data_IF_604595331317
#
_entry.id   IF_604595331317
#
_cell.length_a   1.000
_cell.length_b   1.000
_cell.length_c   1.000
_cell.angle_alpha   90.00
_cell.angle_beta   90.00
_cell.angle_gamma   90.00
#
_symmetry.space_group_name_H-M   'P 1'
#
loop_
_entity.id
_entity.type
_entity.pdbx_description
1 polymer ?
#
# COMPACT_ATOMS: atom_id res chain seq x y z
N UNK A 1 19.74 -11.53 -1.58
CA UNK A 1 18.96 -11.21 -0.03
C UNK A 1 18.33 -13.01 -0.41
N UNK A 2 17.53 -13.64 -1.26
CA UNK A 2 17.44 -15.27 -1.26
C UNK A 2 18.99 -16.02 -0.86
N UNK A 3 19.96 -15.38 -1.45
CA UNK A 3 21.51 -16.34 -1.42
C UNK A 3 22.30 -16.00 -0.16
N UNK A 4 21.52 -14.36 0.39
CA UNK A 4 21.78 -14.39 2.20
C UNK A 4 21.45 -14.93 3.24
N UNK A 5 19.73 -15.42 3.03
CA UNK A 5 19.22 -15.84 4.04
C UNK A 5 18.88 -17.62 3.50
N UNK A 6 19.76 -18.02 2.66
CA UNK A 6 19.45 -19.47 2.21
C UNK A 6 19.48 -20.66 3.30
N UNK A 7 19.94 -20.40 4.07
CA UNK A 7 20.56 -21.50 5.48
C UNK A 7 19.34 -21.53 6.63
N UNK A 8 18.57 -20.40 6.52
CA UNK A 8 17.54 -19.76 7.29
C UNK A 8 15.93 -20.25 6.82
N UNK A 9 16.05 -20.07 5.56
CA UNK A 9 14.85 -20.25 4.51
C UNK A 9 14.64 -21.99 4.88
N UNK A 10 15.59 -22.90 5.11
CA UNK A 10 15.52 -24.32 5.75
C UNK A 10 15.71 -24.37 6.83
N UNK A 11 14.50 -23.47 7.52
CA UNK A 11 14.40 -23.97 8.92
C UNK A 11 14.13 -25.30 9.39
N UNK A 12 14.51 -26.51 9.55
CA UNK A 12 13.97 -27.63 9.75
C UNK A 12 12.88 -27.09 11.25
N UNK A 13 11.75 -27.60 10.81
CA UNK A 13 10.84 -27.37 11.80
C UNK A 13 11.15 -28.02 12.81
N UNK A 14 11.42 -26.92 14.08
CA UNK A 14 11.91 -26.97 15.31
C UNK A 14 10.78 -28.10 15.92
N UNK A 15 11.15 -29.09 15.89
CA UNK A 15 9.83 -30.18 17.15
C UNK A 15 8.84 -29.45 17.23
N UNK A 16 7.61 -29.94 16.79
CA UNK A 16 6.50 -30.19 17.55
C UNK A 16 5.24 -29.20 17.63
N UNK A 17 5.61 -28.22 17.02
CA UNK A 17 4.03 -27.33 16.71
C UNK A 17 4.01 -27.68 14.82
N UNK A 18 3.07 -28.75 15.19
CA UNK A 18 2.46 -28.88 13.82
C UNK A 18 1.35 -28.18 13.97
N UNK A 19 0.88 -26.86 13.02
CA UNK A 19 0.19 -26.15 12.74
C UNK A 19 -1.00 -26.80 12.67
N UNK A 20 -1.86 -26.96 13.34
CA UNK A 20 -2.74 -27.43 12.92
C UNK A 20 -3.57 -26.97 11.59
N UNK A 21 -3.81 -28.10 11.07
CA UNK A 21 -4.15 -28.03 9.36
C UNK A 21 -5.57 -27.09 9.49
N UNK A 22 -5.44 -26.32 9.09
CA UNK A 22 -6.97 -24.99 8.92
C UNK A 22 -7.96 -26.21 8.57
N UNK A 23 -8.68 -26.36 8.98
CA UNK A 23 -10.31 -26.92 8.26
C UNK A 23 -10.39 -26.35 7.23
N UNK A 24 -9.37 -26.18 6.26
CA UNK A 24 -9.45 -25.13 4.61
C UNK A 24 -10.83 -25.82 4.39
N UNK A 25 -12.25 -25.10 4.01
CA UNK A 25 -13.16 -25.55 2.89
C UNK A 25 -12.41 -26.59 1.90
N UNK A 26 -13.08 -27.16 1.62
CA UNK A 26 -12.78 -28.14 0.41
C UNK A 26 -12.81 -27.09 -0.46
N UNK A 27 -12.09 -27.50 -1.96
CA UNK A 27 -11.29 -26.60 -2.79
C UNK A 27 -12.95 -27.04 -3.89
N UNK A 28 -13.36 -26.03 -4.17
CA UNK A 28 -14.43 -25.68 -5.12
C UNK A 28 -13.88 -24.98 -6.20
N UNK A 29 -13.43 -25.62 -7.36
CA UNK A 29 -13.35 -25.41 -8.60
C UNK A 29 -14.10 -24.31 -9.36
N UNK A 30 -15.66 -24.53 -9.03
CA UNK A 30 -16.77 -23.41 -9.88
C UNK A 30 -16.52 -22.22 -9.34
N UNK A 31 -16.36 -22.35 -7.49
CA UNK A 31 -15.90 -21.21 -7.42
C UNK A 31 -15.21 -20.36 -7.44
N UNK A 32 -13.87 -20.90 -7.71
CA UNK A 32 -12.70 -20.56 -7.73
C UNK A 32 -12.50 -19.85 -9.01
N UNK A 33 -13.00 -20.80 -10.14
CA UNK A 33 -13.02 -20.52 -11.67
C UNK A 33 -13.72 -18.82 -11.72
N UNK A 34 -15.05 -19.08 -10.99
CA UNK A 34 -15.64 -17.50 -10.85
C UNK A 34 -15.38 -16.16 -10.52
N UNK A 35 -14.04 -16.45 -9.26
CA UNK A 35 -13.25 -15.51 -8.99
C UNK A 35 -11.69 -15.19 -9.86
N UNK A 36 -11.61 -16.50 -10.58
CA UNK A 36 -10.57 -15.87 -11.54
C UNK A 36 -11.33 -15.00 -12.75
N UNK A 37 -12.48 -15.41 -13.24
CA UNK A 37 -13.31 -15.02 -14.57
C UNK A 37 -13.80 -13.35 -14.01
N UNK A 38 -13.89 -13.12 -12.78
CA UNK A 38 -14.02 -11.90 -12.06
C UNK A 38 -13.03 -10.77 -12.02
N UNK A 39 -11.40 -11.27 -11.42
CA UNK A 39 -10.95 -10.63 -11.42
C UNK A 39 -10.20 -10.55 -13.33
N UNK A 40 -10.01 -11.39 -13.92
CA UNK A 40 -9.69 -11.20 -15.21
C UNK A 40 -10.81 -10.09 -15.60
N UNK A 41 -12.18 -10.18 -15.63
CA UNK A 41 -13.08 -8.88 -16.16
C UNK A 41 -12.64 -7.83 -15.78
N UNK A 42 -12.21 -7.35 -14.24
CA UNK A 42 -11.90 -6.38 -13.50
C UNK A 42 -10.49 -5.40 -14.46
N UNK A 43 -9.61 -6.65 -14.17
CA UNK A 43 -8.31 -6.15 -14.83
C UNK A 43 -8.89 -5.69 -16.24
N UNK A 44 -9.46 -6.18 -17.27
CA UNK A 44 -10.04 -5.65 -18.65
C UNK A 44 -10.67 -4.28 -18.68
N UNK A 45 -11.26 -4.10 -17.49
CA UNK A 45 -12.64 -3.21 -17.61
C UNK A 45 -11.15 -1.89 -17.07
N UNK A 46 -10.24 -1.92 -16.36
CA UNK A 46 -9.16 -1.50 -16.36
C UNK A 46 -8.65 -0.54 -17.71
N UNK A 47 -8.83 -1.38 -18.28
CA UNK A 47 -7.92 -0.79 -19.43
C UNK A 47 -9.20 0.01 -20.53
N UNK A 48 -10.65 0.02 -19.78
CA UNK A 48 -11.67 0.82 -20.63
C UNK A 48 -11.63 2.16 -20.32
N UNK A 49 -12.32 3.29 -20.77
CA UNK A 49 -12.63 4.86 -20.17
C UNK A 49 -13.43 4.75 -18.97
N UNK A 50 -13.90 3.72 -18.57
CA UNK A 50 -14.99 3.73 -17.16
C UNK A 50 -14.35 4.19 -16.29
N UNK A 51 -15.07 4.57 -14.86
CA UNK A 51 -14.27 4.74 -14.07
C UNK A 51 -14.03 3.75 -13.29
N UNK A 52 -12.70 3.49 -12.76
CA UNK A 52 -12.50 2.24 -12.12
C UNK A 52 -12.94 1.43 -10.82
N UNK A 53 -13.43 2.75 -9.82
CA UNK A 53 -14.23 2.55 -8.68
C UNK A 53 -15.77 1.77 -9.27
N UNK A 54 -16.34 2.19 -10.49
CA UNK A 54 -17.54 2.17 -10.83
C UNK A 54 -17.23 0.61 -11.32
N UNK A 55 -16.02 0.37 -12.27
CA UNK A 55 -15.87 -1.13 -12.53
C UNK A 55 -15.52 -2.04 -11.32
N UNK A 56 -15.00 -1.64 -10.17
CA UNK A 56 -14.75 -2.65 -8.97
C UNK A 56 -16.17 -2.99 -8.05
N UNK A 57 -16.74 -1.67 -8.16
CA UNK A 57 -17.90 -1.63 -7.43
C UNK A 57 -19.25 -2.73 -7.95
N UNK A 58 -19.12 -2.92 -9.63
CA UNK A 58 -20.14 -3.47 -10.76
C UNK A 58 -19.26 -4.89 -10.65
N UNK A 59 -18.39 -5.09 -10.49
CA UNK A 59 -17.89 -6.91 -10.50
C UNK A 59 -17.97 -7.69 -9.05
N UNK A 60 -17.83 -6.53 -7.80
CA UNK A 60 -18.05 -6.85 -6.91
C UNK A 60 -19.65 -6.77 -6.50
N UNK A 61 -20.63 -6.44 -6.97
CA UNK A 61 -21.87 -6.16 -7.19
C UNK A 61 -22.49 -7.80 -7.76
N UNK A 62 -21.82 -7.71 -8.81
CA UNK A 62 -22.23 -9.34 -9.62
C UNK A 62 -21.34 -10.36 -8.87
N UNK A 63 -20.71 -10.59 -8.30
CA UNK A 63 -20.71 -11.45 -7.63
C UNK A 63 -21.13 -11.87 -6.06
N UNK A 64 -21.40 -10.75 -5.92
CA UNK A 64 -22.56 -10.32 -4.55
C UNK A 64 -23.88 -11.07 -4.95
N UNK A 65 -24.20 -11.02 -5.85
CA UNK A 65 -25.33 -11.78 -6.82
C UNK A 65 -25.42 -13.55 -6.72
N UNK A 66 -24.40 -13.66 -6.44
CA UNK A 66 -24.29 -15.46 -6.36
C UNK A 66 -25.03 -15.91 -4.50
N UNK A 67 -25.81 -16.33 -4.57
CA UNK A 67 -26.79 -17.04 -3.44
C UNK A 67 -26.04 -18.25 -2.53
N UNK A 68 -24.78 -18.46 -3.03
CA UNK A 68 -24.38 -19.63 -2.16
C UNK A 68 -23.53 -19.40 -1.02
N UNK A 69 -23.38 -17.92 -0.62
CA UNK A 69 -22.35 -17.46 0.20
C UNK A 69 -23.49 -16.58 0.76
N UNK A 70 -23.60 -16.14 1.91
CA UNK A 70 -24.30 -15.36 2.88
C UNK A 70 -23.78 -13.85 2.78
N UNK A 71 -24.45 -13.13 2.17
CA UNK A 71 -23.94 -11.40 1.90
C UNK A 71 -23.49 -11.10 3.74
N UNK A 72 -23.64 -11.47 4.49
CA UNK A 72 -22.91 -11.06 5.87
C UNK A 72 -21.87 -11.67 6.27
N UNK A 73 -21.47 -13.04 5.59
CA UNK A 73 -20.14 -13.19 5.73
C UNK A 73 -19.09 -12.63 4.80
N UNK A 74 -19.38 -12.33 3.91
CA UNK A 74 -18.73 -11.50 2.60
C UNK A 74 -18.13 -10.00 3.22
N UNK A 75 -19.28 -9.27 3.88
CA UNK A 75 -19.18 -8.43 4.57
C UNK A 75 -18.23 -8.16 5.74
N UNK A 76 -18.36 -9.22 6.18
CA UNK A 76 -17.35 -9.61 7.45
C UNK A 76 -15.85 -9.21 7.34
N UNK A 77 -15.73 -10.08 5.75
CA UNK A 77 -14.29 -10.19 5.59
C UNK A 77 -13.72 -8.15 4.88
N UNK A 78 -14.87 -7.43 5.15
CA UNK A 78 -14.33 -5.71 4.65
C UNK A 78 -13.53 -5.68 6.15
N UNK A 79 -12.76 -4.86 5.77
CA UNK A 79 -12.07 -4.07 6.78
C UNK A 79 -13.19 -2.55 7.04
N UNK A 80 -13.62 -2.94 7.88
CA UNK A 80 -14.48 -1.39 8.01
C UNK A 80 -13.54 -0.06 8.86
N UNK A 81 -12.45 -0.90 9.83
CA UNK A 81 -11.59 -0.04 10.24
C UNK A 81 -10.53 0.94 9.28
N UNK A 82 -10.24 0.14 8.37
CA UNK A 82 -9.58 1.06 7.15
C UNK A 82 -10.40 1.70 6.57
N UNK A 83 -11.73 1.52 6.43
CA UNK A 83 -12.41 2.49 5.56
C UNK A 83 -12.86 3.36 5.95
N UNK A 84 -13.10 3.40 7.44
CA UNK A 84 -13.13 4.83 8.58
C UNK A 84 -12.15 5.26 8.47
N UNK A 85 -10.87 4.67 8.64
CA UNK A 85 -9.76 5.94 8.52
C UNK A 85 -9.62 6.08 7.84
N UNK A 86 -9.84 5.71 6.06
CA UNK A 86 -9.51 6.29 5.15
C UNK A 86 -11.03 7.90 4.71
N UNK A 87 -11.70 7.44 5.20
CA UNK A 87 -12.87 8.70 4.95
C UNK A 87 -12.75 9.53 6.05
N UNK A 88 -11.93 9.24 7.04
CA UNK A 88 -11.79 10.05 8.16
C UNK A 88 -10.46 10.88 7.71
N UNK A 89 -9.21 10.73 7.17
CA UNK A 89 -8.47 10.92 6.52
C UNK A 89 -8.50 11.63 5.19
N UNK A 90 -9.47 11.44 4.24
CA UNK A 90 -10.27 12.58 2.89
C UNK A 90 -10.57 13.69 3.57
N UNK A 91 -11.47 13.29 4.76
CA UNK A 91 -12.10 14.53 5.47
C UNK A 91 -11.18 15.79 6.21
N UNK A 92 -10.19 15.18 6.87
CA UNK A 92 -9.48 15.96 7.51
C UNK A 92 -8.36 16.89 6.71
N UNK A 93 -8.04 15.66 5.67
CA UNK A 93 -7.23 16.65 4.06
C UNK A 93 -8.13 17.40 3.46
N UNK A 94 -8.94 16.98 3.22
CA UNK A 94 -10.01 18.18 2.63
C UNK A 94 -10.10 19.93 3.39
N UNK A 95 -10.45 19.70 4.26
CA UNK A 95 -10.32 20.38 5.83
C UNK A 95 -8.96 21.44 5.59
N UNK A 96 -8.31 20.86 5.82
CA UNK A 96 -6.40 21.13 5.83
C UNK A 96 -6.69 22.32 4.48
N UNK A 97 -7.08 21.84 3.40
CA UNK A 97 -6.96 22.30 2.23
C UNK A 97 -7.95 23.25 2.00
N UNK A 98 -8.56 23.14 2.84
CA UNK A 98 -10.04 24.43 2.38
C UNK A 98 -9.22 25.55 3.47
N UNK A 99 -8.36 25.43 4.29
CA UNK A 99 -7.91 26.22 5.34
C UNK A 99 -7.02 27.26 4.91
N UNK A 100 -7.68 28.97 5.21
CA UNK A 100 -6.76 29.75 4.61
C UNK A 100 -5.48 29.49 4.73
N UNK A 101 -4.75 29.45 5.38
CA UNK A 101 -3.22 29.27 5.94
C UNK A 101 -2.15 28.32 5.31
N UNK A 102 -2.96 27.18 4.35
CA UNK A 102 -2.42 26.05 3.59
C UNK A 102 -1.70 26.71 2.39
N UNK A 103 -1.69 27.75 2.04
CA UNK A 103 -1.37 28.57 0.68
C UNK A 103 -0.07 29.35 1.38
N UNK A 104 -0.08 30.25 2.54
CA UNK A 104 0.76 30.19 3.59
C UNK A 104 2.18 29.43 4.19
N UNK A 105 1.74 27.90 4.32
CA UNK A 105 2.16 26.88 4.74
C UNK A 105 3.20 26.44 3.31
N UNK A 106 2.72 26.52 2.31
CA UNK A 106 3.84 25.99 1.29
C UNK A 106 4.52 27.54 0.45
N UNK A 107 4.05 28.65 1.09
CA UNK A 107 5.32 29.40 0.71
C UNK A 107 6.35 29.76 1.74
N UNK A 108 5.87 29.20 2.81
CA UNK A 108 6.87 29.19 4.02
C UNK A 108 8.10 28.06 4.07
N UNK A 109 7.22 26.92 3.42
CA UNK A 109 8.11 25.72 3.25
C UNK A 109 9.14 25.79 1.96
N UNK A 110 8.77 26.56 0.98
CA UNK A 110 9.19 26.95 -0.17
C UNK A 110 10.63 27.76 0.55
N UNK A 111 9.92 28.76 1.10
CA UNK A 111 10.83 30.00 2.05
C UNK A 111 11.86 29.35 2.82
N UNK A 112 12.12 28.00 3.09
CA UNK A 112 12.92 27.31 3.93
C UNK A 112 13.46 26.61 3.50
N UNK A 113 13.73 26.74 2.10
CA UNK A 113 14.42 25.61 1.30
C UNK A 113 13.68 24.39 0.92
N UNK A 114 12.25 24.04 1.46
CA UNK A 114 11.71 23.07 0.53
C UNK A 114 10.77 23.07 -0.45
N UNK A 115 11.57 23.57 -1.25
CA UNK A 115 11.02 23.15 -3.03
C UNK A 115 10.54 22.25 -2.96
N UNK A 116 8.95 21.81 -2.99
CA UNK A 116 8.83 20.38 -3.67
C UNK A 116 8.38 20.25 -5.40
N UNK A 117 8.89 21.28 -5.65
CA UNK A 117 8.91 21.27 -7.39
C UNK A 117 10.17 20.40 -7.55
N UNK A 118 11.27 20.60 -6.51
CA UNK A 118 12.42 19.86 -6.95
C UNK A 118 12.09 18.63 -6.69
N UNK A 119 12.62 17.19 -7.33
CA UNK A 119 12.26 16.12 -7.46
C UNK A 119 13.08 15.15 -6.28
N UNK A 120 14.33 15.50 -6.13
CA UNK A 120 15.01 15.44 -4.98
C UNK A 120 14.47 15.39 -4.05
N UNK A 121 14.08 16.74 -3.45
CA UNK A 121 13.24 17.04 -2.25
C UNK A 121 12.25 16.22 -2.11
N UNK A 122 11.41 16.29 -2.89
CA UNK A 122 9.75 15.80 -3.08
C UNK A 122 10.26 14.11 -2.66
N UNK A 123 11.35 13.63 -3.52
CA UNK A 123 11.73 12.14 -3.01
C UNK A 123 11.88 11.97 -1.61
N UNK A 124 12.72 12.80 -0.57
CA UNK A 124 12.97 12.62 0.16
C UNK A 124 12.07 13.05 1.52
N UNK A 125 10.97 14.09 1.27
CA UNK A 125 10.10 14.35 1.99
C UNK A 125 8.78 13.33 1.71
N UNK A 126 8.40 12.43 0.91
CA UNK A 126 7.65 11.62 0.37
C UNK A 126 7.95 10.17 1.15
N UNK A 127 9.37 9.97 0.91
CA UNK A 127 9.96 9.14 1.91
C UNK A 127 9.42 9.28 3.58
N UNK A 128 10.19 10.39 4.01
CA UNK A 128 10.27 10.46 5.08
C UNK A 128 8.98 10.90 6.16
N UNK A 129 7.77 11.47 5.42
CA UNK A 129 6.02 11.29 5.42
C UNK A 129 5.53 10.24 5.39
N UNK A 130 5.63 9.41 4.23
CA UNK A 130 5.49 7.81 4.27
C UNK A 130 5.56 6.84 5.43
N UNK A 131 6.82 7.24 5.88
CA UNK A 131 7.22 5.99 7.50
C UNK A 131 6.28 7.00 8.27
N UNK A 132 5.94 8.11 8.39
CA UNK A 132 5.34 8.48 9.88
C UNK A 132 4.06 8.22 9.96
N UNK A 133 3.64 8.70 8.62
CA UNK A 133 2.26 8.45 8.17
C UNK A 133 1.37 7.58 7.36
N UNK A 134 2.24 6.58 6.88
CA UNK A 134 2.32 5.80 5.72
C UNK A 134 2.25 6.14 4.24
N UNK A 135 2.20 5.17 3.51
CA UNK A 135 2.43 5.47 1.89
C UNK A 135 0.96 6.38 1.70
N UNK A 136 -0.35 6.26 2.13
CA UNK A 136 -1.50 6.43 0.98
C UNK A 136 -1.76 8.18 1.94
N UNK A 137 -1.33 8.33 2.93
CA UNK A 137 -1.70 9.40 3.81
C UNK A 137 -0.75 10.79 3.35
N UNK A 138 0.72 10.46 3.19
CA UNK A 138 1.62 10.99 2.58
C UNK A 138 1.71 11.43 1.31
N UNK A 139 1.24 10.46 0.39
CA UNK A 139 0.60 11.15 -1.21
C UNK A 139 -0.31 12.12 -0.85
N UNK A 140 -1.29 12.07 -0.37
CA UNK A 140 -2.59 12.86 -0.27
C UNK A 140 -2.06 14.27 0.55
N UNK A 141 -1.27 13.82 1.37
CA UNK A 141 -0.16 15.35 1.70
C UNK A 141 0.23 16.38 0.83
N UNK A 142 0.91 15.56 0.03
CA UNK A 142 2.05 15.90 -1.09
C UNK A 142 1.67 16.40 -1.97
N UNK A 143 -0.12 15.88 -2.76
CA UNK A 143 -0.57 16.25 -3.78
C UNK A 143 -1.26 17.11 -4.36
N UNK A 144 -1.55 18.17 -2.98
CA UNK A 144 -1.52 19.69 -3.84
C UNK A 144 -0.78 20.72 -3.92
N UNK A 145 0.52 20.20 -3.78
CA UNK A 145 1.76 20.81 -3.78
C UNK A 145 2.36 21.06 -5.29
N UNK A 146 1.69 19.52 -6.21
CA UNK A 146 2.18 19.00 -7.47
C UNK A 146 2.07 20.31 -8.23
N UNK A 147 2.77 20.29 -9.19
CA UNK A 147 2.40 20.63 -10.44
C UNK A 147 1.32 19.85 -11.50
N UNK A 148 0.19 20.22 -12.03
CA UNK A 148 -0.60 19.06 -12.70
C UNK A 148 -0.18 19.10 -13.82
N UNK A 149 0.59 19.85 -14.57
CA UNK A 149 1.12 19.47 -15.93
C UNK A 149 2.73 18.89 -15.72
N UNK A 150 3.28 18.78 -14.69
CA UNK A 150 4.41 17.96 -14.52
C UNK A 150 4.80 16.53 -14.03
N UNK A 151 4.44 15.67 -15.01
CA UNK A 151 4.10 14.29 -14.87
C UNK A 151 5.46 13.67 -13.91
N UNK A 152 6.74 14.54 -14.30
CA UNK A 152 7.82 13.92 -13.33
C UNK A 152 7.44 13.71 -11.70
N UNK A 153 6.96 15.07 -11.43
CA UNK A 153 6.36 15.01 -9.66
C UNK A 153 5.69 13.79 -9.43
N UNK A 154 4.66 13.73 -10.23
CA UNK A 154 3.71 12.43 -9.86
C UNK A 154 4.48 11.42 -9.92
N UNK A 155 5.31 11.23 -10.82
CA UNK A 155 6.08 9.45 -10.38
C UNK A 155 6.97 9.38 -9.77
N UNK A 156 7.36 10.75 -9.31
CA UNK A 156 8.71 11.00 -8.51
C UNK A 156 7.96 10.74 -7.10
N UNK A 157 6.99 11.32 -6.66
CA UNK A 157 5.77 11.07 -5.27
C UNK A 157 5.63 9.41 -5.17
N UNK A 158 4.73 8.80 -6.34
CA UNK A 158 4.02 7.57 -6.16
C UNK A 158 5.24 5.97 -6.10
N UNK A 159 6.33 6.52 -6.66
CA UNK A 159 7.68 5.25 -6.49
C UNK A 159 8.15 5.91 -4.83
N UNK A 160 8.64 7.19 -4.84
CA UNK A 160 9.29 7.44 -3.24
C UNK A 160 8.02 6.88 -2.03
N UNK A 161 7.00 7.18 -2.33
CA UNK A 161 6.34 6.84 -1.33
C UNK A 161 6.06 5.47 -1.34
N UNK A 162 6.04 4.69 -2.39
CA UNK A 162 5.88 3.15 -2.39
C UNK A 162 6.95 2.63 -2.14
N UNK A 163 8.15 3.01 -2.44
CA UNK A 163 9.86 2.59 -1.84
C UNK A 163 9.95 2.56 -0.56
N UNK A 164 9.52 3.82 0.02
CA UNK A 164 9.22 4.46 1.46
C UNK A 164 8.85 3.16 2.43
N UNK A 165 7.65 2.61 1.79
CA UNK A 165 6.88 1.50 2.55
C UNK A 165 7.48 0.13 3.25
N UNK A 166 8.87 0.12 2.17
CA UNK A 166 9.27 -1.19 2.41
C UNK A 166 10.57 -0.68 3.49
N UNK A 167 10.80 0.15 4.22
CA UNK A 167 12.38 0.85 5.39
C UNK A 167 11.44 0.22 6.48
N UNK A 168 10.44 0.60 6.89
CA UNK A 168 9.85 -0.04 8.37
C UNK A 168 8.54 -0.50 8.47
N UNK A 169 8.66 -1.80 8.84
CA UNK A 169 7.22 -2.28 9.10
C UNK A 169 6.13 -1.32 8.96
N UNK A 170 5.88 -0.73 10.23
CA UNK A 170 4.50 0.06 10.14
C UNK A 170 4.74 1.79 9.00
N UNK A 171 5.57 1.16 7.98
CA UNK A 171 5.32 2.56 7.15
C UNK A 171 4.19 1.81 5.75
N UNK A 172 3.74 0.91 5.45
CA UNK A 172 3.15 0.43 5.01
C UNK A 172 1.55 -0.25 5.34
N UNK A 173 0.74 -0.04 5.75
CA UNK A 173 -0.50 -1.14 6.05
C UNK A 173 -0.55 -2.59 5.24
N UNK A 174 -0.01 -2.60 3.89
CA UNK A 174 0.51 -4.13 3.65
C UNK A 174 1.02 -5.00 4.08
N UNK A 175 2.25 -4.21 4.72
CA UNK A 175 3.60 -4.73 6.15
C UNK A 175 2.62 -5.32 7.32
N UNK A 176 1.59 -4.68 7.18
CA UNK A 176 1.16 -4.77 8.87
C UNK A 176 0.06 -6.36 8.36
N UNK A 177 -0.38 -6.36 7.27
CA UNK A 177 -1.64 -7.18 6.89
C UNK A 177 -1.03 -8.38 7.01
N UNK A 178 0.31 -8.35 5.95
CA UNK A 178 1.34 -9.59 5.99
C UNK A 178 1.90 -10.03 7.27
N UNK A 179 2.34 -9.50 8.35
CA UNK A 179 2.97 -9.26 9.64
C UNK A 179 1.53 -10.23 10.40
N UNK A 180 0.42 -9.63 10.19
CA UNK A 180 -0.81 -10.32 11.06
C UNK A 180 -0.92 -11.39 10.46
N UNK A 181 -1.26 -11.97 8.89
CA UNK A 181 -1.81 -13.13 8.52
C UNK A 181 -0.68 -14.16 8.91
N UNK A 182 0.56 -13.68 8.74
CA UNK A 182 1.76 -14.32 9.16
C UNK A 182 1.77 -14.84 10.56
N UNK A 183 1.24 -14.19 11.74
CA UNK A 183 1.74 -14.28 12.93
C UNK A 183 0.07 -15.48 12.95
N UNK A 184 -0.77 -15.07 12.53
CA UNK A 184 -2.31 -16.22 12.81
C UNK A 184 -1.57 -17.37 11.99
N UNK A 185 -0.85 -18.10 11.05
CA UNK A 185 -0.22 -19.09 10.94
C UNK A 185 1.02 -19.64 11.67
N UNK A 186 1.22 -18.97 12.64
CA UNK A 186 2.39 -19.16 13.46
C UNK A 186 4.10 -18.68 13.23
N UNK A 187 4.13 -17.93 12.72
CA UNK A 187 5.13 -17.40 12.37
C UNK A 187 5.43 -15.87 12.67
N UNK A 188 6.14 -15.30 13.52
CA UNK A 188 6.66 -14.39 13.94
C UNK A 188 7.69 -13.56 13.21
N UNK A 189 7.25 -12.51 12.84
CA UNK A 189 7.99 -11.49 11.81
C UNK A 189 8.57 -10.25 12.46
N UNK A 190 9.92 -10.19 13.62
CA UNK A 190 9.91 -9.35 14.58
C UNK A 190 10.60 -7.99 13.49
N UNK A 191 10.49 -6.99 13.83
CA UNK A 191 10.54 -5.53 13.69
C UNK A 191 11.84 -5.47 13.05
N UNK A 192 12.91 -6.02 13.73
CA UNK A 192 14.35 -6.40 13.08
C UNK A 192 14.62 -7.27 12.08
N UNK A 193 13.90 -8.01 12.14
CA UNK A 193 13.92 -8.89 10.93
C UNK A 193 13.31 -7.95 9.35
N UNK A 194 12.41 -7.70 9.48
CA UNK A 194 12.21 -6.84 8.11
C UNK A 194 12.91 -5.63 8.26
N UNK A 195 13.26 -4.86 9.27
CA UNK A 195 13.95 -4.19 8.87
C UNK A 195 15.56 -4.09 8.47
N UNK A 196 15.96 -4.79 8.74
CA UNK A 196 17.90 -5.82 7.99
C UNK A 196 17.23 -6.11 6.59
N UNK A 197 15.97 -6.27 6.35
CA UNK A 197 15.99 -6.25 4.25
C UNK A 197 15.42 -5.25 3.91
N UNK A 198 14.36 -4.40 4.79
CA UNK A 198 14.07 -3.76 4.12
C UNK A 198 14.93 -1.97 4.07
N UNK A 199 15.42 -1.74 4.97
CA UNK A 199 16.46 -0.58 5.01
C UNK A 199 17.70 -1.01 3.67
N UNK A 200 18.24 -1.65 2.91
CA UNK A 200 19.04 -2.24 2.09
C UNK A 200 18.06 -1.79 1.06
N UNK A 201 16.69 -2.50 0.89
CA UNK A 201 15.98 -2.67 -0.18
C UNK A 201 15.83 -1.19 -0.64
N UNK A 202 15.15 -0.49 0.46
CA UNK A 202 14.64 1.16 0.15
C UNK A 202 15.36 2.12 0.02
N UNK A 203 16.72 1.80 0.52
CA UNK A 203 17.81 2.68 0.16
C UNK A 203 18.70 2.67 -1.93
N UNK A 204 18.99 1.27 -1.69
CA UNK A 204 18.65 0.94 -3.14
C UNK A 204 17.49 0.99 -4.44
N UNK A 205 16.60 1.23 -3.91
CA UNK A 205 15.52 1.75 -4.55
C UNK A 205 14.87 3.19 -4.75
N UNK A 206 15.60 4.05 -3.91
CA UNK A 206 15.37 5.43 -3.64
C UNK A 206 16.86 5.94 -4.29
N UNK A 207 18.26 5.19 -4.72
CA UNK A 207 19.11 5.50 -5.14
C UNK A 207 18.78 5.41 -6.69
N UNK A 208 18.33 4.49 -7.17
CA UNK A 208 18.09 4.09 -8.50
C UNK A 208 16.94 5.48 -8.83
N UNK A 209 16.00 5.33 -8.02
CA UNK A 209 14.63 6.69 -8.35
C UNK A 209 15.77 7.89 -8.51
N UNK A 210 16.53 8.26 -7.56
CA UNK A 210 17.19 9.51 -7.30
C UNK A 210 18.12 9.46 -8.96
N UNK A 211 18.68 8.53 -9.45
CA UNK A 211 19.77 8.17 -10.71
C UNK A 211 18.62 8.49 -12.11
N UNK A 212 17.65 8.22 -11.86
CA UNK A 212 16.84 7.53 -12.75
C UNK A 212 16.04 9.17 -13.46
N UNK A 213 15.78 10.34 -11.65
CA UNK A 213 15.07 11.65 -11.96
C UNK A 213 16.27 12.73 -12.58
N UNK A 214 17.44 12.36 -12.48
CA UNK A 214 18.81 13.11 -12.94
C UNK A 214 18.89 13.06 -14.53
N UNK A 215 18.44 11.81 -15.25
CA UNK A 215 19.03 11.08 -16.61
C UNK A 215 17.55 11.59 -17.50
#
# INVERSE_FOLDING_TARGET
ICWRYRATMYVTPSTGRVVPAGNWPPFNPWQTGKGIAAVIALVALFFTPLPREVSAISIAGLLLCSRKQKTRDILGLVDWHLITLFCALFILINGLLQHQGFPDLAAQLTGMGFDLHNLTILTWTATILSNFFSNVPAVMLLLPFLSPDNPAEWYTLALASTFAGNLFLLGSIANLIVVEQASAAGIRVAFRDHAAIGIPVTLASLLILTLWIRL
#
